data_IF_729167886589
#
_entry.id   IF_729167886589
#
_cell.length_a   1.000
_cell.length_b   1.000
_cell.length_c   1.000
_cell.angle_alpha   90.00
_cell.angle_beta   90.00
_cell.angle_gamma   90.00
#
_symmetry.space_group_name_H-M   'P 1'
#
loop_
_entity.id
_entity.type
_entity.pdbx_description
1 polymer ?
#
# COMPACT_ATOMS: atom_id res chain seq x y z
N UNK A 1 12.76 -13.40 -1.74
CA UNK A 1 14.24 -13.52 -2.69
C UNK A 1 14.25 -12.96 -3.84
N UNK A 2 13.57 -12.71 -4.72
CA UNK A 2 12.94 -12.61 -6.07
C UNK A 2 14.00 -11.28 -6.59
N UNK A 3 14.30 -10.18 -6.22
CA UNK A 3 15.13 -8.95 -6.41
C UNK A 3 16.58 -9.03 -6.00
N UNK A 4 17.05 -10.38 -5.40
CA UNK A 4 18.32 -10.27 -5.36
C UNK A 4 18.82 -11.18 -6.27
N UNK A 5 18.17 -12.09 -6.71
CA UNK A 5 18.05 -12.78 -8.01
C UNK A 5 18.42 -12.12 -9.01
N UNK A 6 17.68 -11.06 -9.32
CA UNK A 6 17.78 -10.56 -10.59
C UNK A 6 19.08 -9.61 -10.19
N UNK A 7 19.26 -8.85 -9.22
CA UNK A 7 20.79 -8.29 -9.11
C UNK A 7 22.14 -9.51 -9.52
N UNK A 8 21.91 -10.34 -8.62
CA UNK A 8 22.49 -11.15 -8.76
C UNK A 8 22.80 -11.70 -10.42
N UNK A 9 22.16 -12.29 -11.44
CA UNK A 9 22.06 -12.12 -12.51
C UNK A 9 22.67 -11.23 -13.44
N UNK A 10 22.43 -10.01 -13.42
CA UNK A 10 22.90 -8.95 -14.22
C UNK A 10 24.39 -8.83 -13.41
N UNK A 11 24.86 -9.20 -12.66
CA UNK A 11 26.40 -9.29 -12.06
C UNK A 11 26.96 -10.74 -12.86
N UNK A 12 26.42 -11.87 -12.80
CA UNK A 12 27.24 -12.81 -13.86
C UNK A 12 26.93 -12.95 -14.77
N UNK A 13 26.23 -11.86 -15.30
CA UNK A 13 26.34 -11.89 -17.06
C UNK A 13 27.33 -10.63 -17.57
N UNK A 14 27.31 -9.35 -16.15
CA UNK A 14 28.21 -8.26 -16.72
C UNK A 14 29.62 -8.75 -16.11
N UNK A 15 29.95 -9.98 -15.14
CA UNK A 15 31.33 -10.04 -14.71
C UNK A 15 31.97 -11.53 -15.34
N UNK A 16 30.90 -11.99 -15.28
CA UNK A 16 31.58 -13.60 -15.36
C UNK A 16 31.47 -14.19 -17.43
N UNK A 17 30.91 -12.74 -17.41
CA UNK A 17 30.52 -13.68 -19.11
C UNK A 17 30.27 -14.81 -19.66
N UNK A 18 28.92 -15.30 -18.92
CA UNK A 18 28.29 -17.16 -19.22
C UNK A 18 28.56 -16.52 -21.08
N UNK A 19 28.64 -18.57 -21.11
CA UNK A 19 28.80 -18.62 -22.80
C UNK A 19 27.12 -18.68 -22.89
N UNK A 20 26.30 -18.83 -22.27
CA UNK A 20 24.28 -19.11 -22.75
C UNK A 20 23.73 -17.96 -21.81
N UNK A 21 24.20 -16.36 -22.32
CA UNK A 21 22.91 -15.82 -21.09
C UNK A 21 21.66 -16.20 -21.46
N UNK A 22 21.11 -16.02 -22.85
CA UNK A 22 19.45 -16.16 -23.07
C UNK A 22 19.13 -18.06 -22.44
N UNK A 23 19.55 -18.92 -22.40
CA UNK A 23 19.43 -20.16 -21.98
C UNK A 23 19.89 -20.16 -20.28
N UNK A 24 20.62 -19.04 -19.31
CA UNK A 24 20.21 -18.76 -18.23
C UNK A 24 18.88 -17.94 -17.57
N UNK A 25 18.92 -17.20 -18.11
CA UNK A 25 17.53 -16.30 -18.39
C UNK A 25 16.28 -17.47 -18.13
N UNK A 26 16.06 -18.12 -18.97
CA UNK A 26 14.96 -19.00 -19.52
C UNK A 26 14.82 -19.71 -18.06
N UNK A 27 16.11 -20.58 -17.73
CA UNK A 27 15.97 -20.90 -16.47
C UNK A 27 15.16 -20.60 -14.78
N UNK A 28 15.87 -19.45 -15.19
CA UNK A 28 15.47 -18.80 -13.73
C UNK A 28 14.46 -16.98 -13.92
N UNK A 29 13.79 -17.34 -14.93
CA UNK A 29 13.21 -16.05 -15.34
C UNK A 29 11.52 -16.37 -14.36
N UNK A 30 10.93 -17.47 -13.69
CA UNK A 30 9.60 -17.43 -13.21
C UNK A 30 10.63 -17.12 -11.89
N UNK A 31 11.75 -17.69 -10.95
CA UNK A 31 12.10 -17.23 -9.88
C UNK A 31 12.30 -15.93 -9.73
N UNK A 32 13.06 -15.43 -10.93
CA UNK A 32 13.24 -13.59 -10.88
C UNK A 32 12.41 -12.65 -10.47
N UNK A 33 10.97 -13.57 -11.05
CA UNK A 33 9.82 -12.57 -11.38
C UNK A 33 8.86 -12.59 -10.26
N UNK A 34 8.89 -14.11 -8.99
CA UNK A 34 8.20 -14.38 -8.44
C UNK A 34 7.60 -13.25 -7.09
N UNK A 35 8.12 -12.24 -7.10
CA UNK A 35 8.12 -11.39 -6.40
C UNK A 35 6.70 -10.33 -7.23
N UNK A 36 7.17 -10.08 -8.52
CA UNK A 36 6.19 -9.14 -9.25
C UNK A 36 5.07 -10.28 -9.68
N UNK A 37 5.02 -11.66 -9.89
CA UNK A 37 3.94 -12.24 -9.81
C UNK A 37 3.54 -12.74 -8.97
N UNK A 38 2.94 -12.43 -7.32
CA UNK A 38 2.93 -12.44 -6.55
C UNK A 38 1.84 -11.24 -6.29
N UNK A 39 2.85 -10.32 -6.30
CA UNK A 39 2.68 -8.62 -6.37
C UNK A 39 1.30 -8.54 -6.85
N UNK A 40 1.24 -8.79 -8.04
CA UNK A 40 -0.09 -8.80 -9.04
C UNK A 40 -1.13 -9.37 -9.40
N UNK A 41 -0.57 -10.73 -8.90
CA UNK A 41 -1.16 -11.50 -9.49
C UNK A 41 -1.72 -12.06 -11.04
N UNK A 42 -0.64 -11.65 -11.67
CA UNK A 42 -0.65 -11.63 -12.91
C UNK A 42 0.59 -12.40 -13.03
N UNK A 43 0.65 -13.66 -13.94
CA UNK A 43 2.15 -14.29 -14.21
C UNK A 43 2.81 -13.47 -15.56
N UNK A 44 2.06 -13.42 -16.46
CA UNK A 44 3.02 -12.75 -17.74
C UNK A 44 3.05 -11.28 -17.30
N UNK A 45 2.24 -10.36 -16.74
CA UNK A 45 3.04 -9.15 -15.91
C UNK A 45 3.90 -9.24 -15.32
N UNK A 46 4.20 -9.87 -14.20
CA UNK A 46 5.29 -10.08 -13.31
C UNK A 46 6.37 -10.44 -14.46
N UNK A 47 6.06 -11.48 -15.11
CA UNK A 47 7.31 -11.92 -16.44
C UNK A 47 8.40 -10.77 -16.73
N UNK A 48 7.45 -9.94 -17.34
CA UNK A 48 7.55 -8.52 -18.34
C UNK A 48 8.09 -7.55 -16.97
N UNK A 49 7.53 -7.09 -16.02
CA UNK A 49 8.80 -6.46 -14.66
C UNK A 49 9.44 -6.63 -14.28
N UNK A 50 9.76 -8.24 -14.35
CA UNK A 50 11.64 -8.78 -14.00
C UNK A 50 12.68 -8.42 -14.78
N UNK A 51 12.05 -8.49 -16.29
CA UNK A 51 12.67 -8.32 -17.15
C UNK A 51 12.84 -6.92 -17.77
N UNK A 52 12.14 -6.15 -17.23
CA UNK A 52 12.51 -4.44 -17.51
C UNK A 52 13.10 -3.88 -16.09
N UNK A 53 13.04 -4.63 -14.93
CA UNK A 53 13.96 -4.24 -13.65
C UNK A 53 15.02 -4.71 -14.11
N UNK A 54 15.66 -6.06 -15.26
CA UNK A 54 17.01 -6.32 -15.16
C UNK A 54 17.49 -5.81 -16.23
N UNK A 55 16.73 -5.04 -17.01
CA UNK A 55 17.39 -3.78 -18.23
C UNK A 55 17.79 -2.44 -17.47
N UNK A 56 16.97 -2.37 -16.48
CA UNK A 56 16.96 -0.99 -16.17
C UNK A 56 18.29 -0.80 -15.17
N UNK A 57 18.34 -2.00 -14.50
CA UNK A 57 19.62 -2.18 -14.14
C UNK A 57 21.25 -2.51 -14.29
N UNK A 58 20.97 -2.97 -16.07
CA UNK A 58 22.04 -2.89 -17.10
C UNK A 58 22.13 -1.33 -17.69
N UNK A 59 21.12 -0.67 -17.70
CA UNK A 59 21.45 0.87 -18.09
C UNK A 59 22.23 1.52 -17.25
N UNK A 60 21.88 1.17 -16.19
CA UNK A 60 22.95 2.01 -14.87
C UNK A 60 24.25 1.48 -14.80
N UNK A 61 24.80 0.38 -15.73
CA UNK A 61 25.96 -0.27 -15.61
C UNK A 61 26.36 0.50 -17.18
N UNK A 62 25.51 1.08 -17.91
CA UNK A 62 25.84 1.80 -19.03
C UNK A 62 25.68 0.08 -20.64
N UNK A 63 24.93 -0.60 -19.95
CA UNK A 63 24.78 -1.66 -20.97
C UNK A 63 23.52 -2.11 -21.04
N UNK A 64 22.76 -2.91 -21.81
CA UNK A 64 21.46 -3.08 -22.32
C UNK A 64 21.27 -4.96 -22.65
N UNK A 65 19.97 -5.68 -22.13
CA UNK A 65 20.11 -7.11 -22.42
C UNK A 65 20.30 -7.07 -23.95
N UNK A 66 19.98 -6.66 -24.88
CA UNK A 66 20.52 -6.85 -26.27
C UNK A 66 22.06 -6.83 -26.41
N UNK A 67 22.95 -6.64 -25.59
CA UNK A 67 24.42 -6.60 -25.40
C UNK A 67 24.92 -7.97 -25.30
N UNK A 68 23.50 -8.92 -24.63
CA UNK A 68 23.65 -9.92 -24.05
C UNK A 68 23.27 -11.30 -25.04
N UNK A 69 22.76 -10.83 -26.00
CA UNK A 69 21.80 -12.08 -26.70
C UNK A 69 20.22 -12.08 -26.34
N UNK A 70 19.88 -10.90 -25.92
CA UNK A 70 18.48 -11.07 -25.09
C UNK A 70 17.44 -9.88 -25.84
N UNK A 71 16.27 -10.24 -26.13
CA UNK A 71 15.33 -9.50 -26.92
C UNK A 71 15.18 -8.22 -26.26
N UNK A 72 15.09 -6.59 -26.60
CA UNK A 72 14.77 -5.73 -26.26
C UNK A 72 13.09 -5.90 -25.30
N UNK A 73 12.86 -5.24 -23.74
CA UNK A 73 11.69 -5.27 -23.69
C UNK A 73 10.58 -4.49 -24.25
N UNK A 74 9.66 -4.64 -24.23
CA UNK A 74 8.79 -4.30 -25.07
C UNK A 74 8.27 -2.74 -24.81
N UNK A 75 7.88 -2.87 -23.13
CA UNK A 75 7.99 -1.17 -22.21
C UNK A 75 9.28 -1.55 -20.94
N UNK A 76 9.24 0.20 -21.09
CA UNK A 76 10.09 0.02 -19.69
C UNK A 76 9.58 -0.01 -18.67
N UNK A 77 10.20 -0.17 -17.48
CA UNK A 77 10.40 -0.45 -16.35
C UNK A 77 9.34 0.44 -15.71
N UNK A 78 9.88 1.89 -15.78
CA UNK A 78 9.06 3.03 -15.40
C UNK A 78 7.19 3.04 -16.31
N UNK A 79 7.15 2.31 -17.24
CA UNK A 79 5.66 2.28 -18.45
C UNK A 79 5.09 0.93 -17.45
N UNK A 80 5.68 -0.18 -17.18
CA UNK A 80 5.09 -1.17 -16.32
C UNK A 80 4.85 -0.51 -14.73
N UNK A 81 5.47 -0.02 -14.16
CA UNK A 81 5.16 0.48 -13.46
C UNK A 81 3.97 0.88 -12.79
N UNK A 82 3.48 2.27 -13.69
CA UNK A 82 2.50 3.05 -14.05
C UNK A 82 1.90 2.40 -14.78
N UNK A 83 1.61 1.29 -15.43
CA UNK A 83 0.77 0.04 -15.57
C UNK A 83 0.63 -0.65 -14.69
N UNK A 84 1.32 -1.06 -13.92
CA UNK A 84 1.33 -2.29 -13.24
C UNK A 84 -0.17 -1.84 -11.62
N UNK A 85 -0.14 -0.50 -11.91
CA UNK A 85 -0.79 0.06 -10.91
C UNK A 85 -2.26 0.22 -11.18
N UNK A 86 -2.34 -0.28 -13.15
CA UNK A 86 -3.59 -0.84 -13.22
C UNK A 86 -4.66 -1.94 -12.29
N UNK A 87 -5.12 -1.30 -11.23
CA UNK A 87 -5.66 -2.38 -10.55
C UNK A 87 -7.04 -2.41 -10.99
N UNK A 88 -7.21 -3.97 -11.50
CA UNK A 88 -8.44 -5.00 -11.82
C UNK A 88 -9.32 -4.51 -11.00
N UNK A 89 -10.26 -3.39 -10.79
CA UNK A 89 -11.40 -3.03 -10.27
C UNK A 89 -12.18 -3.88 -10.25
N UNK A 90 -12.45 -4.62 -11.20
CA UNK A 90 -13.58 -6.15 -11.10
C UNK A 90 -13.09 -6.87 -10.23
N UNK A 91 -12.07 -7.41 -10.30
CA UNK A 91 -10.86 -8.21 -9.12
C UNK A 91 -11.34 -7.66 -7.99
N UNK A 92 -11.13 -6.46 -7.64
CA UNK A 92 -11.06 -6.24 -6.49
C UNK A 92 -12.12 -5.78 -5.67
N UNK A 93 -13.55 -5.94 -6.68
CA UNK A 93 -14.88 -5.36 -6.33
C UNK A 93 -15.22 -6.98 -5.75
N UNK A 94 -14.44 -7.50 -6.14
CA UNK A 94 -15.20 -9.75 -5.94
C UNK A 94 -14.35 -9.79 -4.92
N UNK A 95 -13.10 -9.26 -4.59
CA UNK A 95 -12.46 -9.93 -3.50
C UNK A 95 -13.21 -8.79 -2.02
N UNK A 96 -13.13 -7.64 -2.63
CA UNK A 96 -14.30 -6.95 -1.55
C UNK A 96 -15.47 -7.35 -1.04
N UNK A 97 -16.29 -8.09 -1.76
CA UNK A 97 -17.71 -8.15 -1.55
C UNK A 97 -17.12 -9.59 -0.65
N UNK A 98 -16.56 -10.43 -1.16
CA UNK A 98 -16.27 -11.48 -0.18
C UNK A 98 -15.54 -11.48 1.14
N UNK A 99 -14.49 -10.14 1.06
CA UNK A 99 -14.27 -9.99 2.26
C UNK A 99 -15.48 -9.54 3.37
N UNK A 100 -16.18 -8.69 2.54
CA UNK A 100 -17.40 -8.18 3.47
C UNK A 100 -18.38 -9.02 4.13
N UNK A 101 -18.57 -10.33 2.90
CA UNK A 101 -19.61 -11.11 3.59
C UNK A 101 -19.16 -11.99 4.40
N UNK A 102 -17.62 -11.94 5.13
CA UNK A 102 -17.16 -12.95 5.90
C UNK A 102 -17.26 -12.05 7.21
N UNK A 103 -17.41 -10.78 7.04
CA UNK A 103 -17.03 -10.11 8.13
C UNK A 103 -18.88 -10.04 9.29
N UNK A 104 -18.62 -10.31 10.37
CA UNK A 104 -19.65 -9.90 11.56
C UNK A 104 -20.57 -8.73 11.74
N UNK A 105 -21.57 -8.78 12.61
CA UNK A 105 -22.47 -7.49 12.46
C UNK A 105 -21.71 -5.85 12.43
N UNK A 106 -21.08 -6.41 13.79
CA UNK A 106 -20.36 -4.61 13.68
C UNK A 106 -18.99 -4.34 13.43
N UNK A 107 -18.55 -5.44 12.92
CA UNK A 107 -17.32 -5.13 11.51
C UNK A 107 -18.20 -4.48 10.12
N UNK A 108 -19.31 -5.27 9.48
CA UNK A 108 -20.13 -4.51 9.01
C UNK A 108 -20.68 -3.37 8.92
N UNK A 109 -21.25 -2.57 10.32
CA UNK A 109 -21.40 -1.67 10.90
C UNK A 109 -20.38 -0.52 10.55
N UNK A 110 -19.26 -0.54 10.89
CA UNK A 110 -18.10 -0.05 10.67
C UNK A 110 -17.92 0.02 9.64
N UNK A 111 -17.92 -0.66 8.93
CA UNK A 111 -17.27 -0.71 6.98
C UNK A 111 -18.67 0.42 6.26
N UNK A 112 -19.98 -0.29 7.07
CA UNK A 112 -21.10 0.66 6.29
C UNK A 112 -20.77 1.81 6.50
N UNK A 113 -20.82 2.22 8.12
CA UNK A 113 -20.48 3.75 8.34
C UNK A 113 -19.43 4.55 7.35
N UNK A 114 -18.05 3.79 7.21
CA UNK A 114 -17.47 3.85 6.55
C UNK A 114 -17.82 4.41 4.96
N UNK A 115 -18.70 3.61 4.22
CA UNK A 115 -18.69 3.89 2.99
C UNK A 115 -19.61 4.61 2.78
N UNK A 116 -20.84 5.03 4.07
CA UNK A 116 -21.72 5.88 3.92
C UNK A 116 -21.10 7.49 3.97
N UNK A 117 -20.74 7.79 4.86
CA UNK A 117 -19.29 8.74 4.92
C UNK A 117 -18.93 9.24 3.97
N UNK A 118 -18.01 8.25 3.32
CA UNK A 118 -17.29 8.33 1.28
C UNK A 118 -18.83 8.91 1.20
N UNK A 119 -19.62 8.17 0.88
CA UNK A 119 -20.67 8.77 -0.20
C UNK A 119 -21.42 9.91 0.08
N UNK A 120 -21.36 10.58 1.28
CA UNK A 120 -21.91 11.68 1.46
C UNK A 120 -20.58 13.02 1.72
N UNK A 121 -20.77 13.96 0.67
CA UNK A 121 -20.14 15.32 0.86
C UNK A 121 -20.23 16.18 1.71
N UNK A 122 -21.54 16.21 2.68
CA UNK A 122 -21.69 16.84 3.85
C UNK A 122 -21.66 16.44 5.43
N UNK A 123 -21.09 15.15 5.28
CA UNK A 123 -21.65 14.79 6.97
C UNK A 123 -19.95 15.49 8.12
N UNK A 124 -20.86 15.71 9.38
CA UNK A 124 -19.85 15.81 10.72
C UNK A 124 -19.34 14.50 10.88
N UNK A 125 -18.03 15.00 11.64
CA UNK A 125 -17.45 13.84 12.09
C UNK A 125 -17.11 12.53 11.50
N UNK A 126 -16.17 12.42 10.49
CA UNK A 126 -15.88 11.80 9.30
C UNK A 126 -14.41 10.57 10.45
N UNK A 127 -13.91 11.22 11.50
CA UNK A 127 -12.78 10.67 12.19
C UNK A 127 -13.24 9.14 12.90
N UNK A 128 -12.72 8.56 12.95
CA UNK A 128 -13.13 7.19 13.67
C UNK A 128 -12.35 6.06 14.42
N UNK A 129 -12.23 5.93 15.81
CA UNK A 129 -11.88 5.24 15.99
C UNK A 129 -11.98 3.59 16.35
N UNK A 130 -11.12 2.86 16.00
CA UNK A 130 -11.78 1.56 15.83
C UNK A 130 -11.25 0.61 17.05
N UNK A 131 -12.12 0.58 18.11
CA UNK A 131 -11.23 0.01 19.29
C UNK A 131 -11.61 -1.27 19.24
N UNK A 132 -11.00 -2.35 19.88
CA UNK A 132 -11.18 -3.89 20.00
C UNK A 132 -10.28 -4.34 20.50
N UNK A 133 -10.59 -5.65 21.50
CA UNK A 133 -9.07 -6.17 22.00
C UNK A 133 -8.65 -7.23 20.69
N UNK A 134 -6.85 -7.56 20.97
CA UNK A 134 -6.96 -8.81 20.55
C UNK A 134 -7.12 -9.79 19.61
N UNK A 135 -7.41 -9.78 18.42
CA UNK A 135 -7.80 -10.76 17.99
C UNK A 135 -9.33 -10.59 17.29
N UNK A 136 -9.57 -9.31 17.31
CA UNK A 136 -11.22 -8.91 17.18
C UNK A 136 -11.39 -8.68 15.22
N UNK A 137 -10.35 -9.13 14.89
CA UNK A 137 -10.28 -8.60 13.59
C UNK A 137 -10.27 -6.72 12.60
N UNK A 138 -9.12 -6.52 13.40
CA UNK A 138 -8.74 -4.86 13.03
C UNK A 138 -8.43 -4.69 11.77
N UNK A 139 -7.76 -5.51 11.97
CA UNK A 139 -6.65 -5.76 10.54
C UNK A 139 -7.49 -6.14 9.26
N UNK A 140 -8.85 -7.13 9.18
CA UNK A 140 -9.14 -7.77 8.26
C UNK A 140 -10.39 -6.66 7.65
N UNK A 141 -10.76 -5.70 8.97
CA UNK A 141 -11.75 -4.90 8.55
C UNK A 141 -10.88 -3.65 7.72
N UNK A 142 -9.67 -3.04 8.40
CA UNK A 142 -8.99 -2.31 7.28
C UNK A 142 -8.64 -3.42 6.07
N UNK A 143 -8.00 -4.54 5.76
CA UNK A 143 -8.41 -5.31 4.31
C UNK A 143 -9.51 -5.14 3.82
N UNK A 144 -10.77 -5.43 4.32
CA UNK A 144 -12.20 -5.47 3.74
C UNK A 144 -12.26 -3.97 2.72
N UNK A 145 -11.67 -2.58 3.52
CA UNK A 145 -12.46 -1.54 3.56
C UNK A 145 -11.09 -0.94 1.76
N UNK A 146 -9.99 -1.17 2.16
CA UNK A 146 -8.49 -1.09 1.05
C UNK A 146 -9.27 -1.82 -0.96
N UNK A 147 -9.94 -3.05 -0.23
CA UNK A 147 -10.53 -3.90 -1.46
C UNK A 147 -11.31 -3.25 -2.18
N UNK A 148 -12.67 -2.62 -0.96
CA UNK A 148 -13.26 -2.25 -1.83
C UNK A 148 -12.97 -0.86 -2.11
N UNK A 149 -12.76 0.04 -1.20
CA UNK A 149 -11.96 1.81 -1.90
C UNK A 149 -10.90 1.17 -3.32
N UNK A 150 -10.18 0.30 -3.37
CA UNK A 150 -9.30 -0.17 -4.94
C UNK A 150 -10.49 -0.95 -5.80
N UNK A 151 -11.40 -1.29 -5.77
CA UNK A 151 -12.58 -1.83 -6.71
C UNK A 151 -13.50 -0.78 -7.02
N UNK A 152 -13.53 0.74 -6.40
CA UNK A 152 -14.23 1.74 -6.50
C UNK A 152 -13.25 2.77 -7.15
N UNK A 153 -12.19 2.54 -7.76
CA UNK A 153 -11.04 3.64 -7.86
C UNK A 153 -10.53 4.66 -7.10
N UNK A 154 -10.47 4.38 -5.63
CA UNK A 154 -10.58 5.23 -4.71
C UNK A 154 -8.68 5.43 -4.60
N UNK A 155 -8.45 6.46 -4.21
CA UNK A 155 -6.70 6.10 -3.78
C UNK A 155 -7.05 6.45 -2.38
N UNK A 156 -6.10 5.54 -1.68
CA UNK A 156 -6.13 5.36 -0.15
C UNK A 156 -4.77 5.44 0.29
N UNK A 157 -4.09 5.87 1.45
CA UNK A 157 -3.29 5.49 1.83
C UNK A 157 -3.17 4.99 3.26
N UNK A 158 -2.81 3.41 3.58
CA UNK A 158 -2.39 2.20 4.35
C UNK A 158 -1.38 2.14 5.26
N UNK A 159 -1.05 2.72 6.49
CA UNK A 159 0.22 2.96 7.22
C UNK A 159 0.16 2.71 8.45
N UNK A 160 1.26 2.27 9.21
CA UNK A 160 1.14 1.38 11.05
C UNK A 160 2.43 2.53 11.17
N UNK A 161 2.91 2.23 12.76
CA UNK A 161 3.74 2.37 13.37
C UNK A 161 5.09 1.26 13.09
N UNK A 162 4.83 0.17 12.84
CA UNK A 162 5.61 -0.83 12.42
C UNK A 162 5.44 -1.17 10.85
N UNK A 163 6.73 -1.91 11.11
CA UNK A 163 6.96 -2.41 9.69
C UNK A 163 6.03 -3.70 9.21
N UNK A 164 6.16 -4.41 10.30
CA UNK A 164 5.09 -5.59 10.44
C UNK A 164 3.59 -5.43 10.32
N UNK A 165 3.15 -4.66 11.22
CA UNK A 165 1.76 -4.33 10.88
C UNK A 165 1.64 -3.46 9.69
N UNK A 166 2.27 -3.01 9.22
CA UNK A 166 2.10 -1.93 8.20
C UNK A 166 2.06 -3.13 6.49
N UNK A 167 2.75 -4.49 6.94
CA UNK A 167 2.76 -5.97 5.75
C UNK A 167 1.79 -5.90 5.99
N UNK A 168 0.48 -6.15 6.48
CA UNK A 168 -0.41 -6.95 6.78
C UNK A 168 -1.54 -6.15 6.11
N UNK A 169 -1.11 -4.99 5.55
CA UNK A 169 -2.42 -4.29 5.03
C UNK A 169 -1.83 -3.91 3.39
N UNK A 170 -2.77 -4.16 2.59
CA UNK A 170 -2.46 -3.74 1.07
C UNK A 170 -1.76 -2.85 0.83
N UNK A 171 -0.42 -2.54 -0.09
CA UNK A 171 0.16 -1.18 -0.08
C UNK A 171 0.35 -0.70 1.37
N UNK A 172 0.39 -1.54 2.70
CA UNK A 172 0.87 -0.60 3.48
C UNK A 172 2.11 -0.38 4.12
N UNK A 173 2.33 0.90 4.05
CA UNK A 173 3.86 1.37 4.99
C UNK A 173 3.73 2.26 5.83
N UNK A 174 4.88 2.18 6.55
CA UNK A 174 5.09 2.64 8.18
C UNK A 174 4.76 4.59 7.70
N UNK A 175 4.45 4.63 8.77
CA UNK A 175 4.11 5.96 8.69
C UNK A 175 5.17 6.91 8.76
N UNK A 176 6.46 6.50 9.04
CA UNK A 176 7.73 7.47 8.82
C UNK A 176 8.15 7.50 7.09
N UNK A 177 7.60 6.06 6.51
CA UNK A 177 8.01 6.22 5.41
C UNK A 177 6.80 7.16 4.42
N UNK A 178 5.64 6.89 4.43
CA UNK A 178 4.75 7.94 4.12
C UNK A 178 5.26 9.09 3.97
N UNK A 179 5.45 9.85 5.22
CA UNK A 179 5.73 11.78 5.99
C UNK A 179 6.96 11.45 5.70
N UNK A 180 8.34 10.71 5.37
CA UNK A 180 9.94 11.04 5.49
C UNK A 180 10.03 11.63 6.72
N UNK A 181 9.56 10.82 7.95
CA UNK A 181 9.82 11.59 9.63
C UNK A 181 11.35 11.49 9.22
N UNK A 182 11.90 12.75 9.97
CA UNK A 182 13.04 12.73 10.79
C UNK A 182 13.50 11.69 11.74
N UNK A 183 14.37 11.16 12.13
CA UNK A 183 15.01 10.14 13.37
C UNK A 183 15.70 11.36 13.96
N UNK A 184 15.47 11.95 15.32
CA UNK A 184 16.23 12.32 16.17
C UNK A 184 15.61 13.42 16.88
N UNK A 185 15.87 14.88 17.47
CA UNK A 185 14.91 15.64 18.54
C UNK A 185 14.26 16.72 17.98
N UNK A 186 14.46 16.30 16.40
CA UNK A 186 12.79 17.68 15.88
C UNK A 186 11.88 16.18 15.56
N UNK A 187 10.93 16.24 15.53
CA UNK A 187 10.27 15.00 14.64
C UNK A 187 9.99 15.77 13.57
N UNK A 188 10.21 15.93 11.92
CA UNK A 188 9.59 16.83 11.00
C UNK A 188 9.29 15.83 9.75
N UNK A 189 8.37 16.23 9.10
CA UNK A 189 7.90 15.33 7.91
C UNK A 189 8.26 15.97 6.58
N UNK A 190 9.28 15.50 5.85
CA UNK A 190 9.96 16.03 5.05
C UNK A 190 9.53 15.65 3.62
N UNK A 191 8.38 14.91 3.36
CA UNK A 191 7.37 14.95 2.18
C UNK A 191 7.10 16.02 1.49
N UNK A 192 7.72 16.34 0.40
CA UNK A 192 6.75 17.62 -0.80
C UNK A 192 6.10 17.02 -1.40
N UNK A 193 4.86 17.65 -1.86
CA UNK A 193 3.66 17.50 -2.80
C UNK A 193 4.32 17.26 -4.13
N UNK A 194 5.42 17.52 -4.67
CA UNK A 194 5.80 16.95 -6.62
C UNK A 194 5.93 15.80 -6.17
N UNK A 195 6.51 15.08 -4.86
CA UNK A 195 6.96 13.58 -4.64
C UNK A 195 5.95 12.33 -4.86
N UNK A 196 5.89 11.09 -5.38
CA UNK A 196 4.87 10.40 -5.33
C UNK A 196 4.08 10.12 -4.44
N UNK A 197 4.66 10.15 -3.50
CA UNK A 197 4.49 9.58 -1.97
C UNK A 197 2.94 11.40 -1.22
N UNK A 198 3.51 12.61 -1.66
CA UNK A 198 2.72 13.39 -1.18
C UNK A 198 2.11 13.50 -1.85
N UNK A 199 2.10 13.24 -3.23
CA UNK A 199 0.68 13.22 -4.10
C UNK A 199 -0.03 12.22 -3.50
N UNK A 200 0.34 11.26 -3.43
CA UNK A 200 -0.97 10.08 -2.40
C UNK A 200 -1.56 10.48 -1.44
N UNK A 201 -0.78 11.32 -0.75
CA UNK A 201 -1.10 11.81 0.37
C UNK A 201 -2.45 12.96 0.00
N UNK A 202 -1.77 13.72 -0.63
CA UNK A 202 -3.23 14.82 -1.17
C UNK A 202 -4.02 14.03 -1.90
N UNK A 203 -4.12 13.70 -2.57
CA UNK A 203 -5.42 12.51 -3.11
C UNK A 203 -5.79 11.51 -2.27
N UNK A 204 -5.25 11.20 -1.42
CA UNK A 204 -6.06 10.26 -0.59
C UNK A 204 -7.32 10.28 -0.13
N UNK A 205 -8.73 9.60 -0.73
CA UNK A 205 -9.84 9.68 0.00
C UNK A 205 -9.70 8.82 1.19
N UNK A 206 -9.00 8.10 1.44
CA UNK A 206 -9.12 7.77 3.16
C UNK A 206 -7.31 7.75 3.55
N UNK A 207 -7.28 7.56 4.65
CA UNK A 207 -5.68 7.65 5.84
C UNK A 207 -6.00 5.97 6.96
N UNK A 208 -5.65 5.22 6.21
CA UNK A 208 -5.96 3.85 7.23
C UNK A 208 -4.29 4.27 8.45
N UNK A 209 -4.80 4.05 9.38
CA UNK A 209 -3.65 3.67 10.34
C UNK A 209 -3.57 2.81 10.70
N UNK A 210 -2.92 1.72 11.52
CA UNK A 210 -2.82 0.64 12.09
C UNK A 210 -1.89 0.88 13.44
N UNK A 211 -2.46 -0.08 14.51
CA UNK A 211 -1.71 0.56 15.59
C UNK A 211 -1.41 2.09 16.06
N UNK A 212 -3.08 2.70 16.34
CA UNK A 212 -1.92 4.01 16.86
C UNK A 212 -2.02 4.32 17.60
N UNK A 213 -2.10 3.07 18.68
CA UNK A 213 -1.80 3.15 20.20
C UNK A 213 -0.34 3.61 20.48
N UNK A 214 0.32 3.37 19.49
CA UNK A 214 2.07 3.22 19.48
C UNK A 214 2.44 4.31 19.01
N UNK A 215 1.72 5.37 17.98
CA UNK A 215 1.91 6.36 17.70
C UNK A 215 1.90 7.97 18.58
N UNK A 216 3.45 8.38 18.95
CA UNK A 216 3.07 9.43 19.76
C UNK A 216 1.92 10.60 19.64
N UNK A 217 1.70 11.51 20.16
CA UNK A 217 1.30 12.49 19.91
C UNK A 217 2.05 13.20 18.82
N UNK A 218 2.99 13.98 19.56
CA UNK A 218 4.16 14.79 18.48
C UNK A 218 4.21 14.04 16.96
N UNK A 219 4.07 12.46 16.94
CA UNK A 219 4.12 12.13 15.63
C UNK A 219 2.45 12.61 14.97
N UNK A 220 1.51 12.46 15.70
CA UNK A 220 0.20 12.87 14.94
C UNK A 220 -0.08 14.13 14.46
N UNK A 221 0.44 15.11 15.48
CA UNK A 221 0.37 16.61 15.90
C UNK A 221 1.30 17.07 13.70
N UNK A 222 2.51 16.18 13.68
CA UNK A 222 3.48 16.58 12.85
C UNK A 222 2.43 16.24 11.26
N UNK A 223 2.06 14.83 11.79
CA UNK A 223 0.88 14.43 10.50
C UNK A 223 0.22 15.25 9.93
N UNK A 224 -0.60 15.89 10.80
CA UNK A 224 -1.91 16.77 10.94
C UNK A 224 -1.41 17.71 10.29
N UNK A 225 -0.29 18.40 10.66
CA UNK A 225 0.30 19.53 10.11
C UNK A 225 1.00 19.73 8.59
N UNK A 226 1.63 18.48 8.13
CA UNK A 226 2.08 18.16 7.00
C UNK A 226 1.06 17.64 6.22
N UNK A 227 -0.41 16.82 6.28
CA UNK A 227 -1.78 16.77 5.61
C UNK A 227 -2.21 18.49 5.09
N UNK A 228 -2.13 19.04 6.30
CA UNK A 228 -2.73 21.04 6.05
C UNK A 228 -2.00 21.20 4.93
N UNK A 229 0.05 21.16 5.00
CA UNK A 229 0.50 21.73 4.05
C UNK A 229 0.49 20.75 2.61
N UNK A 230 -0.07 19.77 2.58
CA UNK A 230 0.07 19.19 1.40
C UNK A 230 -1.03 19.26 0.60
N UNK A 231 -2.57 19.46 1.27
CA UNK A 231 -3.59 19.41 0.93
C UNK A 231 -4.31 21.31 0.73
N UNK A 232 -3.28 22.23 1.11
CA UNK A 232 -3.89 23.30 1.46
C UNK A 232 -5.17 23.84 2.17
N UNK A 233 -5.75 23.05 2.87
CA UNK A 233 -6.73 23.08 3.67
C UNK A 233 -6.53 23.08 5.02
N UNK A 234 -6.93 24.04 6.00
CA UNK A 234 -6.77 24.27 7.30
C UNK A 234 -7.91 23.65 8.02
N UNK A 235 -8.23 22.58 7.83
CA UNK A 235 -9.06 21.43 8.68
C UNK A 235 -7.97 20.34 8.91
N UNK A 236 -8.11 19.55 9.99
CA UNK A 236 -7.93 18.36 10.85
C UNK A 236 -7.31 17.22 9.42
N UNK A 237 -6.09 16.67 9.69
CA UNK A 237 -5.14 16.20 8.57
C UNK A 237 -5.76 16.79 7.36
N UNK A 238 -5.32 18.13 6.68
CA UNK A 238 -5.67 19.22 5.43
C UNK A 238 -6.98 18.43 5.00
N UNK A 239 -7.96 18.33 5.22
CA UNK A 239 -9.48 17.99 5.10
C UNK A 239 -8.97 16.99 4.03
N UNK A 240 -8.14 15.83 4.36
CA UNK A 240 -7.88 14.89 3.54
C UNK A 240 -8.82 13.79 4.18
N UNK A 241 -9.91 14.25 3.39
CA UNK A 241 -11.31 14.21 3.84
C UNK A 241 -12.48 15.00 3.45
N UNK A 242 -12.25 14.84 2.19
CA UNK A 242 -13.92 14.56 1.53
C UNK A 242 -14.66 13.72 2.24
N UNK A 243 -14.12 12.45 2.69
CA UNK A 243 -13.98 11.38 3.15
C UNK A 243 -12.94 11.15 4.35
N UNK A 244 -13.26 10.99 6.07
CA UNK A 244 -12.43 10.87 7.13
C UNK A 244 -12.65 9.38 7.11
N UNK A 245 -11.49 8.26 7.21
CA UNK A 245 -11.55 7.69 8.43
C UNK A 245 -9.41 7.57 8.94
N UNK A 246 -9.30 8.08 9.70
CA UNK A 246 -8.57 7.63 10.37
C UNK A 246 -8.22 6.43 11.44
N UNK A 247 -7.81 5.34 11.17
CA UNK A 247 -7.98 4.83 12.77
C UNK A 247 -6.43 5.14 13.22
N UNK A 248 -6.90 6.01 13.91
CA UNK A 248 -6.97 6.44 15.19
C UNK A 248 -6.96 7.86 16.13
N UNK A 249 -7.68 8.31 16.06
CA UNK A 249 -7.82 9.41 17.45
C UNK A 249 -8.83 10.27 16.94
N UNK A 250 -9.34 10.10 18.31
CA UNK A 250 -10.78 11.04 18.67
C UNK A 250 -11.25 12.03 17.93
N UNK A 251 -12.44 11.59 17.46
CA UNK A 251 -14.04 11.40 17.90
C UNK A 251 -15.00 10.65 17.51
N UNK A 252 -16.12 9.83 18.53
CA UNK A 252 -16.93 8.86 18.74
C UNK A 252 -16.00 7.36 18.20
N UNK A 253 -16.35 6.78 19.36
CA UNK A 253 -15.79 5.25 19.50
C UNK A 253 -16.51 4.20 18.48
N UNK A 254 -16.36 3.40 17.97
CA UNK A 254 -17.13 2.08 17.87
C UNK A 254 -15.85 0.62 18.02
N UNK A 255 -16.58 0.53 19.37
CA UNK A 255 -16.04 -0.21 19.55
C UNK A 255 -16.51 -1.93 19.19
N UNK A 256 -15.52 -3.27 18.91
CA UNK A 256 -15.48 -4.47 18.55
C UNK A 256 -15.31 -5.10 19.41
N UNK A 257 -16.51 -6.39 19.88
CA UNK A 257 -16.09 -7.03 20.64
C UNK A 257 -15.24 -8.49 20.47
N UNK A 258 -15.15 -9.23 21.63
CA UNK A 258 -14.25 -11.09 21.49
C UNK A 258 -15.31 -11.86 20.40
N UNK A 259 -14.46 -12.46 20.24
CA UNK A 259 -15.10 -13.67 19.74
C UNK A 259 -14.40 -14.72 20.58
N UNK A 260 -15.29 -15.07 21.14
CA UNK A 260 -15.60 -16.36 22.07
C UNK A 260 -17.00 -16.50 23.14
N UNK A 261 -17.56 -17.07 21.92
CA UNK A 261 -19.36 -17.67 23.02
C UNK A 261 -19.48 -18.07 24.00
N UNK A 262 -20.98 -17.95 24.61
CA UNK A 262 -21.64 -18.82 25.32
C UNK A 262 -22.79 -18.22 25.16
N UNK A 263 -23.72 -19.17 24.68
CA UNK A 263 -25.42 -19.46 24.63
C UNK A 263 -25.76 -19.46 26.00
N UNK A 264 -26.88 -19.17 26.48
CA UNK A 264 -28.14 -19.31 27.85
C UNK A 264 -27.74 -18.80 29.06
N UNK A 265 -28.95 -17.94 28.85
CA UNK A 265 -29.18 -17.20 30.12
C UNK A 265 -28.70 -16.26 31.00
#
# INVERSE_FOLDING_TARGET
MPFQMRALFVLIITQCSPGDVPGLYAKFEREMADDFVHRLGNEELGLEMSYADIERRLQQLGKTVTSFGLPAPLRSYEELMSNAEIVDQAEERRLGNEKYAMLNAEQKAVVDTVLAQLDNAGAENRCHFIDGPGGSGKTFVYNTLIHILRGRGLKFAAMAYTGIAAQLLPEGKTIHHHFRLTVGNSMQANVKATEKRGALLREASVLIVDEVSTVSKNMLDEMDRKMRELTCVNAPFGGTTRRRFSTDFACETVRLPRRIGQFLH
#
